data_IF_401953450903
#
_entry.id   IF_401953450903
#
_cell.length_a   1.000
_cell.length_b   1.000
_cell.length_c   1.000
_cell.angle_alpha   90.00
_cell.angle_beta   90.00
_cell.angle_gamma   90.00
#
_symmetry.space_group_name_H-M   'P 1'
#
loop_
_entity.id
_entity.type
_entity.pdbx_description
1 polymer ?
#
# COMPACT_ATOMS: atom_id res chain seq x y z
N UNK A 1 -23.94 -0.29 1.76
CA UNK A 1 -23.73 -0.45 0.48
C UNK A 1 -22.21 -0.86 0.91
N UNK A 2 -21.63 -1.23 2.22
CA UNK A 2 -20.55 -1.82 2.56
C UNK A 2 -20.27 -3.20 2.24
N UNK A 3 -21.42 -3.92 2.35
CA UNK A 3 -21.82 -5.53 2.03
C UNK A 3 -21.69 -6.02 0.94
N UNK A 4 -21.79 -5.34 -0.63
CA UNK A 4 -21.58 -5.83 -1.73
C UNK A 4 -20.05 -5.63 -2.21
N UNK A 5 -19.46 -5.12 -1.87
CA UNK A 5 -17.98 -4.90 -2.08
C UNK A 5 -17.15 -6.04 -0.84
N UNK A 6 -17.10 -6.83 -0.13
CA UNK A 6 -16.79 -7.93 0.19
C UNK A 6 -16.68 -9.51 -0.35
N UNK A 7 -17.84 -9.54 -1.54
CA UNK A 7 -18.35 -10.62 -2.27
C UNK A 7 -17.45 -10.21 -3.44
N UNK A 8 -16.89 -9.01 -4.13
CA UNK A 8 -15.91 -9.75 -5.23
C UNK A 8 -14.57 -9.46 -4.89
N UNK A 9 -14.32 -9.10 -3.74
CA UNK A 9 -12.38 -9.32 -3.35
C UNK A 9 -12.34 -10.65 -3.46
N UNK A 10 -11.57 -11.21 -4.43
CA UNK A 10 -10.77 -12.62 -4.48
C UNK A 10 -9.66 -12.73 -3.34
N UNK A 11 -9.14 -13.96 -3.12
CA UNK A 11 -8.67 -14.50 -2.18
C UNK A 11 -6.71 -13.59 -3.11
N UNK A 12 -6.73 -14.20 -4.64
CA UNK A 12 -5.59 -13.31 -5.17
C UNK A 12 -5.74 -11.94 -4.98
N UNK A 13 -6.51 -10.93 -4.77
CA UNK A 13 -6.11 -9.82 -4.95
C UNK A 13 -5.97 -9.30 -3.16
N UNK A 14 -6.38 -9.84 -2.49
CA UNK A 14 -5.79 -10.06 -0.83
C UNK A 14 -4.26 -10.18 -0.82
N UNK A 15 -3.50 -11.33 -1.92
CA UNK A 15 -2.66 -11.64 -1.81
C UNK A 15 -1.52 -10.18 -2.50
N UNK A 16 -1.92 -10.01 -3.60
CA UNK A 16 -1.32 -8.73 -4.44
C UNK A 16 -1.59 -7.13 -3.74
N UNK A 17 -2.68 -7.39 -3.04
CA UNK A 17 -2.87 -6.07 -1.94
C UNK A 17 -1.33 -6.04 -1.19
N UNK A 18 -1.76 -7.42 -0.44
CA UNK A 18 -0.26 -7.19 0.82
C UNK A 18 1.13 -7.60 -0.11
N UNK A 19 1.09 -7.85 -0.47
CA UNK A 19 2.75 -7.91 -1.51
C UNK A 19 2.72 -6.31 -1.91
N UNK A 20 1.98 -5.61 -2.26
CA UNK A 20 2.00 -4.11 -2.53
C UNK A 20 2.56 -3.68 -1.47
N UNK A 21 2.18 -3.57 0.05
CA UNK A 21 2.60 -3.47 1.13
C UNK A 21 4.02 -3.99 1.29
N UNK A 22 4.41 -4.83 1.45
CA UNK A 22 5.51 -5.65 1.80
C UNK A 22 6.66 -4.86 0.92
N UNK A 23 6.65 -5.01 0.03
CA UNK A 23 7.80 -4.93 -0.97
C UNK A 23 7.29 -3.67 -1.72
N UNK A 24 6.66 -2.68 -1.16
CA UNK A 24 6.90 -1.28 -1.69
C UNK A 24 8.26 -0.57 -1.92
N UNK A 25 8.40 -0.06 -3.15
CA UNK A 25 7.75 0.59 -4.55
C UNK A 25 7.77 -0.38 -5.51
N UNK A 26 8.62 -2.07 -5.31
CA UNK A 26 8.69 -2.83 -6.01
C UNK A 26 7.22 -3.15 -6.74
N UNK A 27 6.61 -4.10 -6.08
CA UNK A 27 5.57 -4.74 -6.27
C UNK A 27 4.56 -4.13 -6.65
N UNK A 28 4.27 -2.56 -5.93
CA UNK A 28 3.62 -1.53 -6.68
C UNK A 28 3.89 -1.19 -8.29
N UNK A 29 4.98 -1.02 -9.06
CA UNK A 29 5.34 -0.76 -10.01
C UNK A 29 5.07 -2.11 -10.77
N UNK A 30 5.00 -3.37 -10.56
CA UNK A 30 4.87 -4.69 -11.01
C UNK A 30 3.39 -4.65 -11.28
N UNK A 31 2.61 -4.74 -10.45
CA UNK A 31 0.91 -3.95 -10.32
C UNK A 31 0.84 -3.63 -11.61
N UNK A 32 0.87 -2.46 -11.40
CA UNK A 32 0.78 -1.29 -12.80
C UNK A 32 0.78 -1.53 -14.41
N UNK A 33 1.86 -2.55 -14.18
CA UNK A 33 1.91 -3.79 -15.32
C UNK A 33 1.28 -4.71 -16.05
N UNK A 34 0.60 -5.05 -15.21
CA UNK A 34 -0.47 -6.13 -14.65
C UNK A 34 -1.78 -5.68 -14.91
N UNK A 35 -2.04 -6.02 -16.45
CA UNK A 35 -3.65 -5.47 -16.75
C UNK A 35 -4.91 -6.63 -16.23
N UNK A 36 -4.54 -7.59 -15.90
CA UNK A 36 -5.38 -8.07 -15.17
C UNK A 36 -5.45 -7.63 -13.20
N UNK A 37 -4.78 -6.88 -12.98
CA UNK A 37 -4.65 -6.83 -11.62
C UNK A 37 -4.86 -4.77 -11.25
N UNK A 38 -4.27 -4.08 -12.09
CA UNK A 38 -3.89 -2.82 -11.91
C UNK A 38 -5.49 -1.96 -12.12
N UNK A 39 -6.48 -2.40 -12.48
CA UNK A 39 -7.87 -1.72 -12.72
C UNK A 39 -8.56 -2.65 -11.65
N UNK A 40 -8.19 -3.72 -10.66
CA UNK A 40 -9.13 -4.23 -9.96
C UNK A 40 -9.60 -3.10 -8.85
N UNK A 41 -10.64 -2.40 -8.33
CA UNK A 41 -10.78 -1.42 -7.62
C UNK A 41 -9.83 -1.88 -6.15
N UNK A 42 -10.13 -3.00 -5.69
CA UNK A 42 -9.35 -3.42 -4.67
C UNK A 42 -7.74 -3.18 -4.55
N UNK A 43 -7.28 -3.63 -5.26
CA UNK A 43 -5.92 -3.88 -5.95
C UNK A 43 -4.98 -2.13 -6.12
N UNK A 44 -5.97 -1.49 -7.08
CA UNK A 44 -5.70 -0.19 -7.42
C UNK A 44 -6.04 0.78 -5.96
N UNK A 45 -6.74 0.29 -5.06
CA UNK A 45 -6.47 1.37 -4.04
C UNK A 45 -5.31 1.16 -2.96
N UNK A 46 -5.26 -0.36 -2.59
CA UNK A 46 -3.90 -0.73 -1.76
C UNK A 46 -2.74 -0.26 -2.66
N UNK A 47 -2.85 -0.50 -3.77
CA UNK A 47 -1.41 -0.45 -5.08
C UNK A 47 -0.75 0.68 -4.89
N UNK A 48 -1.94 2.42 -5.28
CA UNK A 48 -1.60 3.59 -4.88
C UNK A 48 -1.16 4.03 -3.37
N UNK A 49 -1.91 3.94 -2.61
CA UNK A 49 -1.48 3.68 -0.93
C UNK A 49 -0.38 3.37 -0.55
N UNK A 50 0.08 1.77 -1.14
CA UNK A 50 1.35 1.28 -0.70
C UNK A 50 2.64 2.34 -1.72
N UNK A 51 2.55 2.42 -3.20
CA UNK A 51 3.22 3.42 -3.95
C UNK A 51 3.85 4.33 -3.29
N UNK A 52 2.48 5.17 -2.91
CA UNK A 52 3.46 6.81 -1.67
C UNK A 52 3.81 6.10 -0.40
N UNK A 53 3.44 5.26 0.13
CA UNK A 53 3.87 5.37 1.67
C UNK A 53 5.19 4.76 1.22
N UNK A 54 5.47 3.45 0.32
CA UNK A 54 7.12 3.13 -0.50
C UNK A 54 7.92 4.23 -0.77
N UNK A 55 7.81 5.42 -1.68
CA UNK A 55 8.28 6.71 -2.12
C UNK A 55 8.63 7.43 -0.72
N UNK A 56 7.39 7.69 0.34
CA UNK A 56 8.04 8.26 1.39
C UNK A 56 8.78 8.01 2.14
N UNK A 57 9.24 6.73 2.32
CA UNK A 57 9.61 5.84 3.47
C UNK A 57 11.35 5.58 2.56
N UNK A 58 11.57 5.96 0.93
CA UNK A 58 12.61 5.46 0.62
C UNK A 58 13.50 7.20 0.75
N UNK A 59 12.27 8.26 0.31
CA UNK A 59 13.27 9.35 0.54
C UNK A 59 13.37 9.63 1.64
N UNK A 60 12.85 9.30 3.18
CA UNK A 60 13.10 9.36 4.43
C UNK A 60 14.27 8.79 4.67
N UNK A 61 14.52 7.64 4.42
CA UNK A 61 15.85 6.71 4.51
C UNK A 61 16.95 7.91 3.78
N UNK A 62 16.75 8.17 2.68
CA UNK A 62 18.15 8.70 1.97
C UNK A 62 18.40 10.34 2.54
N UNK A 63 17.34 10.79 3.18
CA UNK A 63 17.54 12.69 3.67
C UNK A 63 17.83 12.72 5.29
N UNK A 64 17.10 11.31 5.93
CA UNK A 64 17.37 11.43 7.24
C UNK A 64 18.68 10.44 7.85
N UNK A 65 19.84 11.23 8.41
CA UNK A 65 20.78 10.75 8.66
C UNK A 65 20.87 8.95 9.20
N UNK A 66 21.78 8.23 8.49
CA UNK A 66 21.55 6.78 8.34
C UNK A 66 21.84 6.36 10.01
N UNK A 67 22.34 7.58 11.14
CA UNK A 67 22.46 6.38 12.32
C UNK A 67 21.57 5.92 13.14
N UNK A 68 20.73 7.21 13.65
CA UNK A 68 20.03 6.54 14.64
C UNK A 68 18.13 6.91 14.48
N UNK A 69 18.20 8.44 13.86
CA UNK A 69 16.60 8.67 13.82
C UNK A 69 16.23 8.11 12.12
N UNK A 70 17.00 7.61 10.87
CA UNK A 70 16.13 7.10 10.03
C UNK A 70 16.23 5.56 10.30
N UNK A 71 17.11 4.84 11.04
CA UNK A 71 17.13 3.97 11.42
C UNK A 71 15.35 3.05 12.18
N UNK A 72 15.10 4.25 13.36
CA UNK A 72 13.99 4.21 14.20
C UNK A 72 12.97 4.33 12.96
N UNK A 73 12.55 5.58 12.13
CA UNK A 73 11.89 5.81 11.61
C UNK A 73 11.12 4.88 10.51
N UNK A 74 12.30 4.17 10.00
CA UNK A 74 12.04 3.04 8.79
C UNK A 74 11.82 1.78 9.47
N UNK A 75 12.22 1.48 10.67
CA UNK A 75 11.78 0.04 11.53
C UNK A 75 10.14 0.60 11.66
N UNK A 76 10.08 1.26 12.66
CA UNK A 76 8.24 2.24 13.01
C UNK A 76 7.87 1.91 11.57
N UNK A 77 8.51 2.60 10.68
CA UNK A 77 7.06 2.99 9.30
C UNK A 77 7.46 1.33 8.79
N UNK A 78 8.12 0.18 8.50
CA UNK A 78 8.15 -1.08 8.33
C UNK A 78 7.20 -2.02 9.11
N UNK A 79 7.16 -1.80 10.16
CA UNK A 79 5.97 -2.70 11.04
C UNK A 79 4.57 -2.06 11.00
N UNK A 80 4.26 -0.77 10.85
CA UNK A 80 3.29 -0.26 9.99
C UNK A 80 2.79 -0.50 9.01
N UNK A 81 3.69 -0.92 7.97
CA UNK A 81 2.87 -1.28 6.46
C UNK A 81 3.06 -2.66 6.91
N UNK A 82 3.65 -3.93 7.22
CA UNK A 82 3.08 -4.71 7.85
C UNK A 82 1.85 -5.37 8.29
N UNK A 83 1.87 -3.96 9.14
CA UNK A 83 -0.19 -4.52 9.47
C UNK A 83 -1.24 -3.48 8.40
N UNK A 84 -0.30 -2.44 7.87
CA UNK A 84 -1.35 -2.66 6.57
C UNK A 84 -1.42 -3.77 5.56
N UNK A 85 -0.06 -4.29 5.59
CA UNK A 85 -0.37 -5.73 4.57
C UNK A 85 -1.28 -6.72 5.00
N UNK A 86 -1.35 -7.15 6.15
CA UNK A 86 -2.05 -7.86 7.11
C UNK A 86 -3.78 -7.67 7.00
N UNK A 87 -4.04 -6.39 7.17
CA UNK A 87 -5.33 -5.74 6.95
C UNK A 87 -5.73 -5.74 5.36
N UNK A 88 -4.67 -5.62 4.10
CA UNK A 88 -5.24 -5.48 3.35
C UNK A 88 -5.17 -7.58 3.15
N UNK A 89 -4.49 -8.14 3.51
CA UNK A 89 -4.67 -9.79 3.49
C UNK A 89 -5.95 -10.04 3.95
N UNK A 90 -6.58 -9.67 5.34
CA UNK A 90 -8.01 -9.92 5.55
C UNK A 90 -9.05 -9.43 4.63
N UNK A 91 -8.76 -8.97 3.51
CA UNK A 91 -9.90 -8.39 2.86
C UNK A 91 -10.33 -7.03 3.27
N UNK A 92 -10.02 -5.82 4.12
CA UNK A 92 -10.34 -5.00 4.77
C UNK A 92 -9.75 -3.76 3.75
N UNK A 93 -10.32 -2.61 3.56
CA UNK A 93 -10.34 -1.25 3.17
C UNK A 93 -9.21 -0.56 4.08
N UNK A 94 -8.10 -0.29 3.77
CA UNK A 94 -6.85 0.30 4.43
C UNK A 94 -7.44 1.87 4.52
N UNK A 95 -7.22 2.68 5.52
CA UNK A 95 -7.13 4.09 5.44
C UNK A 95 -6.20 4.76 5.96
N UNK A 96 -4.80 4.94 5.28
CA UNK A 96 -3.68 5.57 5.91
C UNK A 96 -4.44 7.06 5.84
N UNK A 97 -3.99 7.88 6.81
CA UNK A 97 -4.44 9.37 7.29
C UNK A 97 -3.76 9.94 6.14
N UNK A 98 -3.73 11.26 5.59
CA UNK A 98 -3.02 12.17 4.72
C UNK A 98 -2.99 11.31 3.49
N UNK A 99 -2.63 9.91 3.26
CA UNK A 99 -1.52 9.51 2.15
C UNK A 99 -3.17 9.01 1.21
N UNK A 100 -4.49 8.21 2.17
CA UNK A 100 -5.51 7.64 1.54
C UNK A 100 -6.19 8.68 0.65
N UNK A 101 -6.02 10.06 1.58
CA UNK A 101 -6.76 11.30 1.08
C UNK A 101 -6.25 11.93 -0.14
N UNK A 102 -5.14 11.89 -0.27
CA UNK A 102 -4.05 12.29 -1.07
C UNK A 102 -4.05 11.44 -2.55
N UNK A 103 -4.36 10.21 -2.67
CA UNK A 103 -4.49 8.92 -3.31
C UNK A 103 -5.88 9.45 -3.90
N UNK A 104 -7.12 9.33 -2.71
CA UNK A 104 -8.12 9.53 -3.80
C UNK A 104 -8.54 10.98 -4.35
N UNK A 105 -7.38 12.43 -3.94
CA UNK A 105 -7.93 13.52 -4.23
C UNK A 105 -7.62 13.61 -5.88
N UNK A 106 -6.06 12.75 -5.91
CA UNK A 106 -5.58 12.20 -7.16
C UNK A 106 -6.45 11.56 -8.97
N UNK A 107 -7.50 10.58 -7.72
CA UNK A 107 -8.33 9.86 -9.09
C UNK A 107 -7.50 8.72 -9.29
N UNK A 108 -6.62 8.30 -8.18
CA UNK A 108 -6.12 6.94 -8.33
C UNK A 108 -6.65 5.72 -7.19
N UNK A 109 -7.45 6.16 -6.53
CA UNK A 109 -8.38 5.45 -5.93
C UNK A 109 -10.34 5.87 -5.71
#
# INVERSE_FOLDING_TARGET
MSEQVSADVSSDDRLWAALAYVFSPIIPIVIMLMEDKKDRPFIRSHNAQALVWGILMLVSWTFLSWIIVGACIGFVGFLIQLYWAYKAYSGEMVNIPVVSDFVRNQGWA
#
